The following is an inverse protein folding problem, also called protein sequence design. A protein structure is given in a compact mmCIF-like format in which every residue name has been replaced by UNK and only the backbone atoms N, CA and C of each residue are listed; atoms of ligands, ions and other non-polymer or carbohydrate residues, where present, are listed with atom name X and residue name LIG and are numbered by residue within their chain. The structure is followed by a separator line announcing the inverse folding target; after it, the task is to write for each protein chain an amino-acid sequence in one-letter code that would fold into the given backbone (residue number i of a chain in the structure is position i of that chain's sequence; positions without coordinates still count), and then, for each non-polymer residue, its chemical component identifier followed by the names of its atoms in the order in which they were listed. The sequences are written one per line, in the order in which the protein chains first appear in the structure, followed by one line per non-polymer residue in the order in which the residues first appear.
data_IF_781560581841
#
_entry.id   IF_781560581841
#
_cell.length_a   1.000
_cell.length_b   1.000
_cell.length_c   1.000
_cell.angle_alpha   90.00
_cell.angle_beta   90.00
_cell.angle_gamma   90.00
#
_symmetry.space_group_name_H-M   'P 1'
#
loop_
_entity.id
_entity.type
_entity.pdbx_description
1 polymer ?
#
# COMPACT_ATOMS: atom_id res chain seq x y z
N UNK A 1 54.90 39.28 -37.23
CA UNK A 1 53.48 38.64 -36.63
C UNK A 1 53.63 38.18 -35.19
N UNK A 2 53.61 38.40 -34.22
CA UNK A 2 54.24 37.29 -32.95
C UNK A 2 52.77 37.22 -32.68
N UNK A 3 53.20 35.79 -32.47
CA UNK A 3 51.81 35.19 -31.57
C UNK A 3 51.85 35.35 -30.01
N UNK A 4 50.90 36.23 -29.70
CA UNK A 4 50.83 36.23 -28.17
C UNK A 4 50.14 35.13 -27.45
N UNK A 5 50.98 34.57 -26.79
CA UNK A 5 50.93 33.18 -25.70
C UNK A 5 49.70 33.51 -24.80
N UNK A 6 48.67 32.76 -24.92
CA UNK A 6 47.41 33.33 -24.21
C UNK A 6 48.25 32.28 -22.55
N UNK A 7 48.36 33.25 -21.37
CA UNK A 7 48.74 32.51 -20.33
C UNK A 7 48.09 31.40 -19.84
N UNK A 8 48.40 30.23 -19.32
CA UNK A 8 47.81 29.80 -19.04
C UNK A 8 46.52 29.71 -17.86
N UNK A 9 45.34 29.04 -18.15
CA UNK A 9 43.86 29.50 -17.21
C UNK A 9 44.75 28.83 -16.12
N UNK A 10 44.50 29.90 -14.43
CA UNK A 10 44.78 29.31 -13.26
C UNK A 10 43.60 27.70 -13.16
N UNK A 11 44.33 27.02 -12.73
CA UNK A 11 43.32 25.72 -12.68
C UNK A 11 42.94 25.73 -11.20
N UNK A 12 41.66 26.32 -11.63
CA UNK A 12 40.64 25.97 -10.66
C UNK A 12 39.86 25.00 -10.74
N UNK A 13 40.42 24.62 -9.80
CA UNK A 13 39.99 23.43 -8.67
C UNK A 13 38.66 23.73 -8.05
N UNK A 14 37.96 23.76 -9.12
CA UNK A 14 36.32 23.84 -8.52
C UNK A 14 36.35 22.85 -7.13
N UNK A 15 36.24 23.13 -6.05
CA UNK A 15 35.79 22.52 -4.68
C UNK A 15 34.15 21.96 -5.28
N UNK A 16 34.28 20.22 -5.69
CA UNK A 16 33.74 19.06 -5.68
C UNK A 16 33.15 18.51 -4.06
N UNK A 17 32.07 18.64 -4.39
CA UNK A 17 31.35 17.93 -3.08
C UNK A 17 31.64 16.41 -3.39
N UNK A 18 31.92 15.88 -2.43
CA UNK A 18 31.93 14.41 -2.16
C UNK A 18 30.78 13.35 -3.19
N UNK A 19 31.34 12.93 -4.08
CA UNK A 19 30.08 12.22 -4.70
C UNK A 19 29.11 11.22 -4.05
N UNK A 20 29.39 10.70 -2.36
CA UNK A 20 28.32 9.98 -2.01
C UNK A 20 27.38 11.57 -0.74
N UNK A 21 28.13 12.80 -0.63
CA UNK A 21 27.08 13.38 -0.21
C UNK A 21 26.58 14.12 -1.25
N UNK A 22 26.55 14.06 -2.38
CA UNK A 22 25.90 14.60 -3.81
C UNK A 22 24.79 13.74 -3.72
N UNK A 23 25.12 12.22 -3.23
CA UNK A 23 24.01 11.09 -4.01
C UNK A 23 23.24 11.57 -2.81
N UNK A 24 23.74 11.82 -1.07
CA UNK A 24 22.61 11.70 -0.21
C UNK A 24 21.75 12.76 -0.51
N UNK A 25 23.04 14.27 -1.14
CA UNK A 25 21.53 15.11 -1.47
C UNK A 25 20.52 15.13 -2.18
N UNK A 26 20.87 14.59 -3.40
CA UNK A 26 19.70 14.43 -4.18
C UNK A 26 18.72 13.09 -4.11
N UNK A 27 19.17 12.06 -3.39
CA UNK A 27 18.17 11.27 -2.91
C UNK A 27 16.85 12.16 -1.75
N UNK A 28 17.90 12.88 -0.78
CA UNK A 28 16.99 13.48 0.38
C UNK A 28 15.85 14.18 -0.23
N UNK A 29 16.81 15.33 -1.42
CA UNK A 29 15.71 16.26 -2.23
C UNK A 29 14.17 15.54 -3.12
N UNK A 30 15.48 14.51 -3.66
CA UNK A 30 14.05 13.89 -4.45
C UNK A 30 13.14 12.96 -3.76
N UNK A 31 13.52 12.11 -2.42
CA UNK A 31 12.24 11.88 -1.40
C UNK A 31 11.42 13.63 -0.95
N UNK A 32 11.73 14.13 -0.51
CA UNK A 32 11.23 15.32 -0.12
C UNK A 32 10.24 15.94 -1.15
N UNK A 33 11.01 16.44 -2.28
CA UNK A 33 10.37 16.69 -3.26
C UNK A 33 9.86 16.06 -4.32
N UNK A 34 9.14 15.00 -5.01
CA UNK A 34 9.11 14.26 -5.49
C UNK A 34 8.60 14.65 -7.36
N UNK A 35 7.73 15.67 -6.82
CA UNK A 35 7.61 16.56 -8.31
C UNK A 35 8.49 17.13 -8.86
N UNK A 36 10.15 17.12 -8.38
CA UNK A 36 11.09 17.74 -8.62
C UNK A 36 11.85 16.83 -9.44
N UNK A 37 11.62 15.62 -9.08
CA UNK A 37 12.58 14.64 -9.83
C UNK A 37 13.09 14.92 -11.31
N UNK A 38 12.20 14.52 -12.41
CA UNK A 38 12.46 14.93 -13.73
C UNK A 38 13.19 15.88 -13.71
N UNK A 39 13.27 16.95 -13.10
CA UNK A 39 14.21 18.27 -13.48
C UNK A 39 15.82 17.83 -12.65
N UNK A 40 15.86 17.03 -11.54
CA UNK A 40 16.90 16.27 -10.76
C UNK A 40 17.68 15.73 -12.04
N UNK A 41 17.10 15.03 -12.42
CA UNK A 41 17.28 13.71 -13.73
C UNK A 41 18.45 14.78 -14.74
N UNK A 42 18.00 15.88 -14.90
CA UNK A 42 18.50 17.42 -16.19
C UNK A 42 19.82 17.05 -15.57
N UNK A 43 20.17 17.05 -14.13
CA UNK A 43 21.39 17.76 -13.58
C UNK A 43 22.81 17.09 -14.10
N UNK A 44 22.77 15.71 -13.78
CA UNK A 44 23.86 15.35 -14.51
C UNK A 44 23.83 13.67 -14.51
N UNK A 45 24.15 13.20 -15.68
CA UNK A 45 24.42 11.38 -15.56
C UNK A 45 24.55 10.67 -14.44
N UNK A 46 25.36 11.32 -13.63
CA UNK A 46 25.07 10.52 -12.02
C UNK A 46 24.03 10.48 -11.17
N UNK A 47 23.83 11.60 -11.24
CA UNK A 47 22.65 12.24 -10.44
C UNK A 47 21.06 11.10 -10.97
N UNK A 48 21.22 11.08 -12.56
CA UNK A 48 20.41 10.24 -13.15
C UNK A 48 19.99 9.08 -12.76
N UNK A 49 21.49 8.12 -13.25
CA UNK A 49 21.63 7.13 -12.71
C UNK A 49 21.26 6.81 -10.96
N UNK A 50 20.88 7.60 -9.80
CA UNK A 50 20.87 7.68 -8.48
C UNK A 50 19.55 7.83 -8.07
N UNK A 51 18.66 9.00 -8.80
CA UNK A 51 17.07 8.97 -8.56
C UNK A 51 15.89 8.57 -9.60
N UNK A 52 16.53 8.02 -10.58
CA UNK A 52 15.87 7.54 -11.31
C UNK A 52 14.96 6.34 -11.25
N UNK A 53 15.38 5.25 -10.50
CA UNK A 53 14.36 4.36 -9.57
C UNK A 53 13.66 4.65 -8.37
N UNK A 54 13.47 5.95 -7.79
CA UNK A 54 12.51 6.55 -7.07
C UNK A 54 11.56 7.14 -7.80
N UNK A 55 11.29 7.40 -9.02
CA UNK A 55 10.51 7.32 -9.76
C UNK A 55 9.13 6.68 -10.03
N UNK A 56 9.22 5.09 -9.56
CA UNK A 56 9.35 4.26 -9.79
C UNK A 56 8.57 3.57 -8.46
N UNK A 57 8.78 3.85 -7.37
CA UNK A 57 8.43 2.85 -6.29
C UNK A 57 6.64 2.34 -6.05
N UNK A 58 6.07 2.79 -6.87
CA UNK A 58 4.64 2.72 -6.82
C UNK A 58 4.17 2.39 -8.37
N UNK A 59 3.52 1.23 -8.29
CA UNK A 59 3.07 0.92 -10.11
C UNK A 59 1.69 0.45 -10.05
N UNK A 60 0.58 1.44 -10.60
CA UNK A 60 -0.65 1.55 -10.10
C UNK A 60 -1.27 0.93 -11.88
N UNK A 61 -2.16 0.22 -11.50
CA UNK A 61 -2.66 -0.84 -12.70
C UNK A 61 -4.15 -0.26 -12.46
N UNK A 62 -4.61 0.77 -12.55
CA UNK A 62 -6.23 1.30 -12.50
C UNK A 62 -6.90 0.99 -13.78
N UNK A 63 -6.31 1.67 -14.99
CA UNK A 63 -7.12 1.94 -15.63
C UNK A 63 -6.17 0.78 -16.44
N UNK A 64 -6.76 -0.32 -17.24
CA UNK A 64 -6.39 -0.92 -18.15
C UNK A 64 -6.50 -0.25 -19.71
N UNK A 65 -7.05 0.96 -19.37
CA UNK A 65 -6.81 1.69 -20.99
C UNK A 65 -5.71 2.39 -20.86
N UNK A 66 -4.82 2.22 -21.81
CA UNK A 66 -3.51 2.37 -21.91
C UNK A 66 -3.01 4.56 -21.84
N UNK A 67 -4.60 5.34 -22.51
CA UNK A 67 -4.55 6.26 -22.46
C UNK A 67 -5.02 6.68 -20.95
N UNK A 68 -5.01 5.99 -20.20
CA UNK A 68 -5.58 7.15 -18.43
C UNK A 68 -4.46 6.10 -17.20
N UNK A 69 -3.82 4.97 -17.78
CA UNK A 69 -2.68 4.79 -17.24
C UNK A 69 -1.37 5.79 -16.53
N UNK A 70 -1.52 5.97 -15.00
CA UNK A 70 -0.13 6.60 -14.48
C UNK A 70 0.97 7.01 -15.19
N UNK A 71 1.36 8.40 -16.17
CA UNK A 71 2.74 8.51 -16.70
C UNK A 71 3.87 7.38 -16.59
N UNK A 72 3.84 7.48 -15.02
CA UNK A 72 4.47 6.48 -14.46
C UNK A 72 4.73 5.06 -14.48
N UNK A 73 3.48 4.04 -14.85
CA UNK A 73 3.44 3.00 -14.94
C UNK A 73 3.44 2.70 -16.48
N UNK A 74 2.85 3.93 -17.71
CA UNK A 74 3.44 3.69 -18.89
C UNK A 74 4.67 3.68 -18.71
N UNK A 75 5.81 4.69 -18.50
CA UNK A 75 6.91 4.79 -18.40
C UNK A 75 7.78 3.51 -18.24
N UNK A 76 7.20 3.16 -17.01
CA UNK A 76 8.16 1.91 -16.58
C UNK A 76 7.61 0.40 -17.79
N UNK A 77 6.78 0.35 -18.06
CA UNK A 77 6.29 -0.20 -19.46
C UNK A 77 6.41 -0.25 -20.24
N UNK A 78 6.96 0.81 -20.91
CA UNK A 78 7.96 1.43 -22.11
C UNK A 78 9.18 1.10 -21.90
N UNK A 79 9.62 0.67 -20.96
CA UNK A 79 11.40 0.59 -20.16
C UNK A 79 11.57 -1.10 -20.58
N UNK A 80 10.11 -1.28 -19.64
CA UNK A 80 10.08 -3.16 -19.50
C UNK A 80 10.05 -3.71 -21.42
N UNK A 81 9.60 -3.21 -21.89
CA UNK A 81 8.82 -3.64 -23.06
C UNK A 81 10.29 -3.45 -24.09
N UNK A 82 11.41 -2.36 -24.10
CA UNK A 82 12.45 -1.93 -25.13
C UNK A 82 13.39 -2.89 -23.94
N UNK A 83 13.17 -3.57 -22.91
CA UNK A 83 14.36 -3.78 -22.69
C UNK A 83 15.54 -3.08 -22.06
N UNK A 84 14.91 -1.64 -21.92
CA UNK A 84 16.12 -0.35 -21.53
C UNK A 84 16.75 -0.31 -20.56
N UNK A 85 16.56 -1.60 -19.52
CA UNK A 85 16.52 -1.35 -18.09
C UNK A 85 16.99 -3.07 -17.77
N UNK A 86 17.79 -3.31 -17.02
CA UNK A 86 17.93 -5.45 -16.55
C UNK A 86 16.39 -5.26 -15.40
N UNK A 87 16.50 -6.45 -15.39
CA UNK A 87 15.33 -6.76 -14.48
C UNK A 87 15.61 -6.56 -12.84
N UNK A 88 16.94 -6.30 -12.21
CA UNK A 88 17.55 -5.85 -11.20
C UNK A 88 17.31 -4.28 -10.97
N UNK A 89 16.80 -3.58 -11.92
CA UNK A 89 16.73 -2.21 -11.79
C UNK A 89 14.93 -2.16 -11.21
N UNK A 90 13.95 -2.76 -12.11
CA UNK A 90 12.33 -3.20 -11.32
C UNK A 90 12.30 -3.60 -10.22
N UNK A 91 12.88 -5.20 -9.67
CA UNK A 91 12.96 -5.24 -8.16
C UNK A 91 13.46 -4.64 -7.70
N UNK A 92 14.69 -3.30 -7.77
CA UNK A 92 14.76 -2.64 -6.98
C UNK A 92 14.02 -1.23 -6.77
N UNK A 93 13.73 -0.93 -7.87
CA UNK A 93 13.13 0.49 -7.73
C UNK A 93 11.21 0.17 -7.47
N UNK A 94 10.86 -0.99 -8.00
CA UNK A 94 9.26 -0.90 -7.57
C UNK A 94 8.78 -1.68 -6.36
N UNK A 95 8.47 -0.87 -4.98
CA UNK A 95 8.19 -1.56 -3.74
C UNK A 95 6.73 -1.75 -3.84
N UNK A 96 5.95 -1.32 -4.25
CA UNK A 96 4.24 -1.31 -4.20
C UNK A 96 3.77 -1.53 -5.30
N UNK A 97 2.98 -2.44 -5.55
CA UNK A 97 2.13 -3.02 -6.85
C UNK A 97 1.12 -2.71 -6.47
N UNK A 98 0.00 -2.12 -7.25
CA UNK A 98 -1.35 -1.82 -7.25
C UNK A 98 -2.12 -2.43 -8.51
N UNK A 99 -3.14 -3.92 -8.60
CA UNK A 99 -3.54 -4.53 -9.56
C UNK A 99 -5.13 -3.98 -9.12
N UNK A 100 -5.58 -3.28 -9.97
CA UNK A 100 -7.18 -2.75 -10.04
C UNK A 100 -7.13 -3.04 -11.20
N UNK A 101 -7.81 -4.27 -11.81
CA UNK A 101 -8.41 -3.99 -13.36
C UNK A 101 -9.92 -3.04 -13.05
N UNK A 102 -10.06 -1.88 -13.89
CA UNK A 102 -11.23 -1.47 -13.40
C UNK A 102 -12.16 -2.81 -14.95
N UNK A 103 -12.82 -3.19 -14.20
CA UNK A 103 -13.81 -3.90 -14.67
C UNK A 103 -15.10 -2.61 -15.09
N UNK A 104 -14.87 -2.40 -16.45
CA UNK A 104 -16.35 -1.01 -16.89
C UNK A 104 -17.26 -2.18 -16.82
N UNK A 105 -18.09 -1.90 -15.74
CA UNK A 105 -19.35 -2.72 -15.71
C UNK A 105 -20.13 -2.31 -16.76
N UNK A 106 -19.56 -2.07 -18.07
CA UNK A 106 -20.67 -1.78 -18.84
C UNK A 106 -22.02 -3.03 -18.98
N UNK A 107 -23.38 -2.57 -18.25
CA UNK A 107 -24.51 -3.26 -18.36
C UNK A 107 -24.43 -4.56 -19.24
N UNK A 108 -24.23 -4.56 -20.22
CA UNK A 108 -24.60 -5.50 -20.78
C UNK A 108 -23.22 -5.81 -22.06
N UNK A 109 -22.43 -5.67 -21.43
CA UNK A 109 -20.77 -5.80 -22.84
C UNK A 109 -20.42 -7.39 -21.97
N UNK A 110 -19.61 -8.51 -22.85
CA UNK A 110 -18.64 -8.92 -22.48
C UNK A 110 -17.51 -7.62 -21.69
N UNK A 111 -16.99 -8.46 -20.40
CA UNK A 111 -15.74 -7.87 -19.52
C UNK A 111 -15.03 -7.53 -20.46
N UNK A 112 -14.50 -6.45 -21.29
CA UNK A 112 -13.32 -5.75 -21.83
C UNK A 112 -12.34 -6.53 -21.09
N UNK A 113 -11.29 -7.37 -21.14
CA UNK A 113 -10.40 -7.24 -20.64
C UNK A 113 -9.68 -6.25 -21.32
N UNK A 114 -9.27 -5.17 -20.53
CA UNK A 114 -9.04 -4.14 -20.99
C UNK A 114 -6.76 -4.43 -20.94
N UNK A 115 -6.32 -3.84 -22.17
CA UNK A 115 -5.47 -3.00 -22.55
C UNK A 115 -3.86 -4.04 -22.21
N UNK A 116 -3.99 -5.09 -20.59
CA UNK A 116 -2.99 -5.89 -20.73
C UNK A 116 -3.22 -7.55 -21.17
N UNK A 117 -2.95 -8.39 -21.24
CA UNK A 117 -2.68 -9.64 -21.01
C UNK A 117 -1.69 -10.22 -20.34
N UNK A 118 -2.56 -11.75 -20.06
CA UNK A 118 -1.35 -12.11 -19.14
C UNK A 118 -0.35 -12.35 -19.22
N UNK A 119 0.53 -12.47 -20.43
CA UNK A 119 1.35 -12.90 -20.46
C UNK A 119 2.64 -11.02 -20.50
N UNK A 120 1.92 -9.80 -20.61
CA UNK A 120 2.17 -8.68 -20.15
C UNK A 120 2.17 -8.60 -18.54
N UNK A 121 1.43 -8.99 -18.17
CA UNK A 121 1.23 -8.76 -16.71
C UNK A 121 2.29 -9.89 -15.75
N UNK A 122 2.29 -11.10 -16.14
CA UNK A 122 3.41 -11.92 -15.80
C UNK A 122 4.91 -11.18 -16.08
N UNK A 123 4.98 -11.02 -17.36
CA UNK A 123 5.76 -10.44 -17.46
C UNK A 123 6.63 -8.91 -16.64
N UNK A 124 5.62 -7.98 -16.23
CA UNK A 124 5.42 -6.63 -15.49
C UNK A 124 5.60 -7.62 -13.83
N UNK A 125 5.16 -8.72 -13.39
CA UNK A 125 4.85 -9.34 -12.02
C UNK A 125 6.59 -9.52 -11.66
N UNK A 126 7.38 -10.53 -12.54
CA UNK A 126 8.39 -11.36 -12.89
C UNK A 126 9.26 -10.08 -12.82
N UNK A 127 9.16 -9.02 -13.82
CA UNK A 127 10.43 -8.14 -13.26
C UNK A 127 10.32 -7.33 -12.23
N UNK A 128 9.41 -7.23 -11.40
CA UNK A 128 8.78 -6.44 -9.93
C UNK A 128 8.98 -7.58 -8.34
N UNK A 129 9.80 -8.70 -8.89
CA UNK A 129 10.40 -9.62 -7.87
C UNK A 129 10.46 -9.01 -6.77
N UNK A 130 11.14 -7.35 -6.19
CA UNK A 130 11.27 -6.91 -5.08
C UNK A 130 10.09 -6.31 -4.17
N UNK A 131 9.05 -6.11 -5.15
CA UNK A 131 7.97 -5.83 -4.29
C UNK A 131 7.16 -6.19 -3.08
N UNK A 132 7.45 -4.92 -1.98
CA UNK A 132 6.70 -5.79 -0.73
C UNK A 132 5.40 -5.18 -0.32
N UNK A 133 4.92 -4.63 -1.13
CA UNK A 133 3.36 -4.43 -0.98
C UNK A 133 2.45 -4.02 -2.35
N UNK A 134 1.55 -5.71 -2.02
CA UNK A 134 0.52 -5.62 -3.18
C UNK A 134 -0.53 -5.27 -2.44
N UNK A 135 -1.33 -4.63 -3.74
CA UNK A 135 -2.77 -4.40 -3.26
C UNK A 135 -3.30 -5.29 -4.88
N UNK A 136 -4.32 -6.30 -4.62
CA UNK A 136 -5.41 -7.05 -5.66
C UNK A 136 -6.45 -6.85 -5.86
N UNK A 137 -7.66 -6.44 -6.83
CA UNK A 137 -8.53 -6.53 -6.87
C UNK A 137 -8.81 -8.07 -7.06
N UNK A 138 -9.22 -9.11 -6.65
CA UNK A 138 -10.16 -10.47 -7.00
C UNK A 138 -11.36 -10.87 -7.54
N UNK A 139 -11.55 -11.16 -8.76
CA UNK A 139 -13.15 -10.96 -8.75
C UNK A 139 -13.36 -12.41 -9.63
N UNK A 140 -14.49 -12.94 -9.37
CA UNK A 140 -14.96 -14.64 -9.76
C UNK A 140 -14.85 -14.88 -11.12
N UNK A 141 -14.86 -13.78 -12.27
CA UNK A 141 -14.86 -14.18 -13.57
C UNK A 141 -13.55 -14.76 -14.07
N UNK A 142 -12.17 -14.14 -13.36
CA UNK A 142 -10.99 -14.34 -13.88
C UNK A 142 -9.95 -15.04 -12.49
N UNK A 143 -10.01 -15.97 -13.59
CA UNK A 143 -8.94 -16.95 -12.85
C UNK A 143 -7.51 -16.30 -13.73
N UNK A 144 -6.96 -14.87 -13.43
CA UNK A 144 -5.37 -15.65 -13.55
C UNK A 144 -4.45 -14.89 -11.98
N UNK A 145 -5.14 -13.83 -11.36
CA UNK A 145 -4.13 -12.76 -11.06
C UNK A 145 -3.58 -13.59 -9.62
N UNK A 146 -3.80 -14.56 -8.75
CA UNK A 146 -3.62 -14.51 -7.96
C UNK A 146 -2.40 -15.93 -8.21
N UNK A 147 -2.55 -16.58 -9.20
CA UNK A 147 -1.91 -17.76 -10.39
C UNK A 147 -1.12 -17.36 -10.47
N UNK A 148 -0.97 -15.89 -11.36
CA UNK A 148 -0.16 -14.76 -11.58
C UNK A 148 1.49 -14.14 -11.00
N UNK A 149 0.35 -13.44 -10.13
CA UNK A 149 1.26 -13.53 -8.54
C UNK A 149 2.18 -14.35 -8.22
N UNK A 150 1.15 -15.83 -7.94
CA UNK A 150 2.14 -16.93 -7.05
C UNK A 150 3.57 -17.27 -8.08
N UNK A 151 2.97 -17.31 -9.81
CA UNK A 151 4.18 -18.00 -10.63
C UNK A 151 4.91 -16.62 -10.77
N UNK A 152 4.99 -16.08 -10.19
CA UNK A 152 5.76 -14.67 -10.89
C UNK A 152 6.77 -14.79 -9.43
N UNK A 153 6.73 -15.29 -8.04
CA UNK A 153 7.54 -15.74 -6.59
C UNK A 153 7.12 -14.85 -6.04
N UNK A 154 6.12 -13.57 -6.21
CA UNK A 154 6.15 -12.76 -5.27
C UNK A 154 5.82 -12.79 -3.59
N UNK A 155 6.82 -11.98 -3.18
CA UNK A 155 6.92 -12.48 -1.52
C UNK A 155 6.15 -11.41 -0.64
N UNK A 156 5.00 -10.57 -1.14
CA UNK A 156 4.68 -9.10 -0.39
C UNK A 156 5.06 -9.61 1.43
N UNK A 157 5.22 -8.20 2.02
CA UNK A 157 5.32 -8.50 3.16
C UNK A 157 3.63 -7.83 3.46
N UNK A 158 2.98 -6.68 2.91
CA UNK A 158 1.39 -6.21 3.01
C UNK A 158 0.92 -6.63 1.54
N UNK A 159 -0.16 -7.14 1.98
CA UNK A 159 -1.65 -8.02 0.92
C UNK A 159 -2.52 -7.18 1.14
N UNK A 160 -3.01 -6.33 0.48
CA UNK A 160 -4.98 -6.04 0.47
C UNK A 160 -5.61 -6.71 -0.38
N UNK A 161 -6.65 -7.70 -0.08
CA UNK A 161 -7.46 -8.32 -0.87
C UNK A 161 -8.46 -7.48 -1.21
N UNK A 162 -8.66 -7.41 -2.10
CA UNK A 162 -10.37 -6.57 -2.40
C UNK A 162 -11.28 -7.61 -3.11
N UNK A 163 -12.31 -7.99 -2.42
CA UNK A 163 -13.18 -9.40 -2.43
C UNK A 163 -14.58 -8.63 -2.92
N UNK A 164 -14.93 -8.89 -4.06
CA UNK A 164 -16.12 -8.40 -4.80
C UNK A 164 -17.27 -9.15 -4.21
N UNK A 165 -17.37 -10.72 -4.21
CA UNK A 165 -17.99 -11.37 -3.51
C UNK A 165 -17.34 -12.31 -2.21
N UNK A 166 -17.81 -12.56 -1.04
CA UNK A 166 -17.79 -12.82 0.33
C UNK A 166 -17.79 -14.42 -0.34
N UNK A 167 -18.52 -15.06 -0.61
CA UNK A 167 -18.41 -16.53 -1.19
C UNK A 167 -17.09 -17.11 -2.06
N UNK A 168 -16.06 -16.49 -2.28
CA UNK A 168 -15.07 -17.15 -2.82
C UNK A 168 -13.95 -17.74 -1.78
N UNK A 169 -13.68 -18.70 -1.61
CA UNK A 169 -13.13 -19.25 -0.71
C UNK A 169 -11.52 -18.75 -1.17
N UNK A 170 -10.76 -18.16 0.26
CA UNK A 170 -9.57 -17.36 -0.42
C UNK A 170 -8.52 -18.26 0.74
N UNK A 171 -7.76 -19.18 -1.08
CA UNK A 171 -6.52 -20.17 -0.53
C UNK A 171 -5.39 -19.49 0.00
N UNK A 172 -5.82 -19.30 1.93
CA UNK A 172 -4.65 -18.59 2.45
C UNK A 172 -3.43 -19.77 2.88
N UNK A 173 -3.84 -20.63 2.03
CA UNK A 173 -2.62 -21.74 2.05
C UNK A 173 -1.34 -21.81 1.62
N UNK A 174 -1.59 -20.50 0.01
CA UNK A 174 -1.07 -20.36 -0.78
C UNK A 174 0.45 -19.92 -0.33
N UNK A 175 1.28 -20.28 -0.94
CA UNK A 175 2.52 -19.67 -0.94
C UNK A 175 2.87 -18.09 -1.07
N UNK A 176 2.32 -17.21 -1.40
CA UNK A 176 2.17 -16.13 -1.17
C UNK A 176 2.02 -15.43 0.11
N UNK A 177 1.13 -16.48 1.00
CA UNK A 177 0.52 -15.76 1.97
C UNK A 177 1.96 -15.88 3.44
N UNK A 178 3.31 -16.99 3.15
CA UNK A 178 3.79 -17.45 3.69
C UNK A 178 4.69 -16.24 4.36
N UNK A 179 5.46 -14.69 3.81
CA UNK A 179 5.86 -13.79 4.31
C UNK A 179 5.07 -13.30 5.04
N UNK A 180 3.58 -12.56 4.90
CA UNK A 180 2.94 -11.87 5.03
C UNK A 180 3.00 -11.66 6.55
N UNK A 181 3.09 -10.35 6.98
CA UNK A 181 3.12 -9.30 7.93
C UNK A 181 1.82 -8.89 8.20
N UNK A 182 1.38 -8.56 7.32
CA UNK A 182 -0.15 -7.35 7.17
C UNK A 182 -1.11 -8.14 5.90
N UNK A 183 -2.55 -8.28 6.43
CA UNK A 183 -3.12 -8.54 4.91
C UNK A 183 -4.64 -7.88 5.97
N UNK A 184 -5.13 -7.70 5.17
CA UNK A 184 -6.23 -6.57 4.58
C UNK A 184 -7.28 -7.81 3.60
N UNK A 185 -8.38 -7.77 3.92
CA UNK A 185 -9.34 -7.65 3.54
C UNK A 185 -10.29 -6.51 3.06
N UNK A 186 -10.69 -5.98 2.01
CA UNK A 186 -11.85 -5.52 1.73
C UNK A 186 -12.98 -5.61 0.89
N UNK A 187 -14.16 -4.77 0.82
CA UNK A 187 -15.14 -5.43 -0.17
C UNK A 187 -15.79 -6.19 0.23
N UNK A 188 -15.66 -7.40 1.56
CA UNK A 188 -16.02 -8.05 2.26
C UNK A 188 -17.19 -7.86 3.19
N UNK A 189 -18.47 -8.76 3.00
CA UNK A 189 -19.62 -8.84 4.37
C UNK A 189 -19.07 -9.93 5.08
N UNK A 190 -18.96 -9.90 6.20
CA UNK A 190 -18.83 -10.78 7.42
C UNK A 190 -19.86 -11.58 7.79
N UNK A 191 -19.63 -12.80 7.49
CA UNK A 191 -20.99 -13.86 7.52
C UNK A 191 -20.24 -14.99 7.96
N UNK A 192 -20.86 -15.96 8.47
CA UNK A 192 -20.54 -17.37 9.11
C UNK A 192 -19.19 -18.12 8.08
N UNK A 193 -19.82 -18.09 6.81
CA UNK A 193 -18.76 -18.69 5.83
C UNK A 193 -17.10 -18.14 5.72
N UNK A 194 -17.59 -16.52 5.79
CA UNK A 194 -15.76 -16.02 5.57
C UNK A 194 -15.56 -16.23 7.02
N UNK A 195 -15.86 -15.69 8.07
CA UNK A 195 -15.34 -16.34 9.73
C UNK A 195 -14.84 -17.52 9.87
N UNK A 196 -15.32 -18.54 8.94
CA UNK A 196 -14.81 -20.38 9.19
C UNK A 196 -13.47 -20.32 8.52
N UNK A 197 -13.55 -19.07 7.37
CA UNK A 197 -12.50 -19.26 6.41
C UNK A 197 -11.23 -18.97 6.70
N UNK A 198 -11.44 -17.51 7.36
CA UNK A 198 -10.36 -16.78 8.55
C UNK A 198 -9.70 -17.59 9.56
N UNK A 199 -10.75 -18.17 10.38
CA UNK A 199 -10.63 -19.51 11.47
C UNK A 199 -9.55 -20.45 10.92
N UNK A 200 -9.74 -21.33 10.03
CA UNK A 200 -9.10 -22.49 9.22
C UNK A 200 -7.80 -21.63 8.65
N UNK A 201 -7.95 -20.63 7.70
CA UNK A 201 -6.57 -19.95 7.17
C UNK A 201 -5.44 -19.40 7.75
N UNK A 202 -6.02 -18.59 8.71
CA UNK A 202 -4.91 -17.41 9.51
C UNK A 202 -4.42 -18.53 10.37
N UNK A 203 -3.90 -19.49 11.31
CA UNK A 203 -3.19 -20.03 11.71
C UNK A 203 -1.92 -20.69 10.84
N UNK A 204 -2.32 -20.97 8.90
CA UNK A 204 -1.47 -20.86 8.19
C UNK A 204 -0.59 -20.23 8.01
N UNK A 205 -0.87 -19.16 8.77
CA UNK A 205 0.17 -17.54 8.33
C UNK A 205 1.21 -17.10 9.36
N UNK A 206 2.00 -17.57 9.40
CA UNK A 206 2.81 -17.77 10.85
C UNK A 206 3.66 -16.47 11.16
N UNK A 207 3.54 -15.91 10.46
CA UNK A 207 4.37 -14.19 10.16
C UNK A 207 2.81 -12.66 10.38
N UNK A 208 1.72 -13.54 10.50
CA UNK A 208 0.44 -12.20 10.60
C UNK A 208 0.66 -11.67 11.87
N UNK A 209 0.63 -10.50 11.60
CA UNK A 209 0.83 -9.82 13.07
C UNK A 209 -0.53 -8.51 12.99
N UNK A 210 -0.56 -8.21 11.36
CA UNK A 210 -0.87 -7.08 11.64
C UNK A 210 -3.06 -7.80 10.72
N UNK A 211 -3.86 -7.48 10.66
CA UNK A 211 -4.73 -8.05 10.07
C UNK A 211 -5.91 -6.94 9.85
N UNK A 212 -6.85 -6.43 8.82
CA UNK A 212 -7.40 -5.54 8.58
C UNK A 212 -8.86 -6.46 7.93
N UNK A 213 -9.81 -6.07 8.47
CA UNK A 213 -11.19 -6.68 7.86
C UNK A 213 -12.00 -5.15 7.51
N UNK A 214 -12.44 -5.10 6.08
CA UNK A 214 -13.96 -4.50 5.88
C UNK A 214 -15.49 -5.13 6.44
N UNK A 215 -15.93 -4.23 6.05
CA UNK A 215 -17.84 -5.06 5.74
C UNK A 215 -18.13 -5.54 7.07
N UNK A 216 -17.33 -5.23 8.32
CA UNK A 216 -18.17 -5.56 9.15
C UNK A 216 -19.39 -4.33 9.56
N UNK A 217 -19.82 -3.68 8.69
CA UNK A 217 -20.99 -3.02 9.31
C UNK A 217 -21.99 -3.48 7.37
N UNK A 218 -23.09 -3.82 7.95
CA UNK A 218 -23.52 -4.22 6.81
C UNK A 218 -25.50 -4.92 7.55
N UNK A 219 -26.63 -4.93 7.07
CA UNK A 219 -27.55 -5.84 7.40
C UNK A 219 -27.14 -7.19 7.13
N UNK A 220 -26.89 -7.82 8.16
CA UNK A 220 -26.19 -9.10 8.00
C UNK A 220 -24.95 -9.45 8.54
N UNK A 221 -24.17 -8.59 9.12
CA UNK A 221 -22.68 -8.58 9.46
C UNK A 221 -22.26 -9.21 10.89
N UNK A 222 -21.52 -10.41 10.78
CA UNK A 222 -21.66 -10.95 12.45
C UNK A 222 -20.10 -10.92 12.85
N UNK A 223 -19.70 -9.63 13.32
CA UNK A 223 -18.68 -8.91 13.71
C UNK A 223 -17.92 -10.29 14.75
N UNK A 224 -19.31 -10.56 15.72
CA UNK A 224 -18.61 -11.35 16.70
C UNK A 224 -18.00 -12.60 16.44
N UNK A 225 -18.15 -13.46 15.27
CA UNK A 225 -18.05 -14.44 14.59
C UNK A 225 -15.92 -14.67 14.19
N UNK A 226 -15.73 -12.75 14.66
CA UNK A 226 -14.09 -12.72 14.38
C UNK A 226 -13.66 -12.83 15.59
N UNK A 227 -14.43 -13.35 16.61
CA UNK A 227 -13.46 -13.57 18.13
C UNK A 227 -12.58 -14.68 18.54
N UNK A 228 -12.46 -15.73 17.34
CA UNK A 228 -11.44 -16.82 17.57
C UNK A 228 -10.22 -16.42 16.76
N UNK A 229 -10.33 -15.26 15.85
CA UNK A 229 -8.58 -14.81 15.39
C UNK A 229 -8.45 -13.96 16.86
N UNK A 230 -8.84 -13.79 17.92
CA UNK A 230 -8.05 -13.20 18.96
C UNK A 230 -7.61 -14.29 19.84
N UNK A 231 -7.42 -15.37 19.63
CA UNK A 231 -6.69 -16.64 19.99
C UNK A 231 -5.56 -16.72 19.58
N UNK A 232 -5.25 -16.24 18.27
CA UNK A 232 -3.76 -16.13 17.64
C UNK A 232 -3.11 -15.41 18.32
N UNK A 233 -2.23 -15.90 19.02
CA UNK A 233 -0.86 -14.86 19.79
C UNK A 233 -0.07 -14.10 19.26
N UNK A 234 0.73 -14.51 17.99
CA UNK A 234 0.83 -13.05 16.87
C UNK A 234 0.06 -12.59 16.58
N UNK A 235 -1.10 -12.10 16.63
CA UNK A 235 -1.86 -10.93 16.47
C UNK A 235 -1.27 -9.58 17.26
N UNK A 236 -1.42 -8.82 16.72
CA UNK A 236 -0.97 -7.43 17.66
C UNK A 236 -1.98 -6.43 17.50
N UNK A 237 -2.46 -6.24 16.32
CA UNK A 237 -3.41 -5.49 15.76
C UNK A 237 -4.45 -6.03 15.12
N UNK A 238 -5.77 -5.85 15.09
CA UNK A 238 -7.00 -5.97 14.39
C UNK A 238 -8.08 -5.20 13.90
N UNK A 239 -8.11 -4.44 12.97
CA UNK A 239 -8.68 -3.14 12.58
C UNK A 239 -9.59 -3.63 11.81
N UNK A 240 -11.40 -3.38 12.31
CA UNK A 240 -12.02 -3.27 11.86
C UNK A 240 -12.77 -2.07 11.57
N UNK A 241 -13.16 -2.18 10.04
CA UNK A 241 -14.34 -0.75 9.67
C UNK A 241 -15.26 -0.27 10.43
N UNK A 242 -14.95 0.76 11.15
CA UNK A 242 -16.07 1.07 12.32
C UNK A 242 -15.67 2.97 11.96
N UNK A 243 -16.99 3.47 12.48
CA UNK A 243 -17.05 4.71 12.32
C UNK A 243 -17.14 4.78 14.29
N UNK A 244 -17.13 5.89 14.44
CA UNK A 244 -17.07 6.12 16.03
C UNK A 244 -18.29 6.14 16.94
N UNK A 245 -19.18 5.83 15.94
CA UNK A 245 -20.37 5.08 16.63
C UNK A 245 -21.19 3.39 16.17
N UNK A 246 -19.63 3.06 16.11
CA UNK A 246 -19.81 1.37 16.22
C UNK A 246 -19.96 0.45 17.38
N UNK A 247 -20.40 0.51 18.23
CA UNK A 247 -20.36 -0.05 19.78
C UNK A 247 -19.52 -1.86 18.85
N UNK A 248 -17.92 -1.59 19.99
CA UNK A 248 -17.83 -3.10 19.71
C UNK A 248 -18.46 -4.18 20.18
N UNK A 249 -18.64 -5.53 19.71
CA UNK A 249 -18.85 -6.48 20.62
C UNK A 249 -18.32 -7.30 21.54
N UNK A 250 -18.97 -7.29 22.32
CA UNK A 250 -18.44 -8.20 23.60
C UNK A 250 -17.44 -9.06 23.64
N UNK A 251 -17.48 -9.40 22.82
CA UNK A 251 -16.43 -10.95 22.29
C UNK A 251 -15.60 -10.39 21.13
N UNK A 252 -15.43 -8.92 20.53
CA UNK A 252 -14.08 -8.72 20.58
C UNK A 252 -13.56 -7.54 21.36
N UNK A 253 -13.23 -7.62 22.54
CA UNK A 253 -12.90 -6.16 23.67
C UNK A 253 -11.60 -6.98 23.92
N UNK A 254 -10.83 -6.52 22.91
CA UNK A 254 -9.34 -7.01 23.57
C UNK A 254 -8.33 -5.63 22.77
N UNK A 255 -6.85 -5.45 23.21
CA UNK A 255 -6.50 -4.50 23.24
C UNK A 255 -6.10 -4.19 22.02
N UNK A 256 -5.94 -5.58 21.23
CA UNK A 256 -5.34 -4.94 19.99
C UNK A 256 -6.24 -5.29 19.01
N UNK A 257 -7.81 -4.95 19.07
CA UNK A 257 -9.08 -4.62 17.89
C UNK A 257 -9.15 -2.82 17.94
N UNK A 258 -8.76 -2.51 16.60
CA UNK A 258 -8.76 -1.00 16.52
C UNK A 258 -10.17 -0.97 15.30
N UNK A 259 -10.71 0.17 15.49
CA UNK A 259 -11.68 0.53 14.53
C UNK A 259 -11.94 1.60 14.40
N UNK A 260 -11.71 2.10 12.15
CA UNK A 260 -11.21 3.19 12.17
C UNK A 260 -12.05 2.44 10.39
N UNK A 261 -12.59 3.79 9.90
CA UNK A 261 -13.11 3.97 8.91
C UNK A 261 -12.22 3.68 7.23
N UNK A 262 -12.37 2.51 6.65
CA UNK A 262 -11.52 1.89 5.91
C UNK A 262 -11.90 2.72 4.57
N UNK A 263 -12.92 3.42 4.36
CA UNK A 263 -13.20 3.95 2.90
C UNK A 263 -11.72 4.83 2.93
N UNK A 264 -11.49 5.64 3.69
CA UNK A 264 -10.13 6.63 3.71
C UNK A 264 -9.10 5.60 3.52
N UNK A 265 -8.59 4.39 3.77
CA UNK A 265 -7.57 3.36 3.71
C UNK A 265 -7.23 3.37 2.58
N UNK A 266 -8.27 3.22 1.58
CA UNK A 266 -7.54 3.42 0.47
C UNK A 266 -7.08 4.32 -0.35
N UNK A 267 -7.53 5.50 0.51
CA UNK A 267 -6.83 6.80 -0.22
C UNK A 267 -5.62 6.95 0.88
N UNK A 268 -5.04 6.17 1.53
CA UNK A 268 -3.73 6.29 2.42
C UNK A 268 -2.93 5.07 1.39
N UNK A 269 -3.56 3.96 0.37
CA UNK A 269 -3.13 3.22 -0.36
C UNK A 269 -2.70 3.82 -1.44
N UNK A 270 -3.83 4.83 -2.13
CA UNK A 270 -3.25 5.26 -3.33
C UNK A 270 -2.99 6.80 -3.35
N UNK A 271 -2.89 7.61 -2.02
CA UNK A 271 -2.81 9.60 -2.28
C UNK A 271 -2.03 9.67 -1.98
N UNK A 272 -1.31 9.03 -1.13
CA UNK A 272 -0.10 9.86 -0.41
C UNK A 272 1.27 10.17 -1.31
N UNK A 273 1.33 10.90 -2.09
CA UNK A 273 3.04 11.73 -2.56
C UNK A 273 3.96 11.83 -0.53
N UNK A 274 2.77 12.02 0.65
CA UNK A 274 3.47 12.03 1.45
C UNK A 274 3.71 10.71 2.15
N UNK A 275 4.94 10.32 2.13
CA UNK A 275 5.41 9.03 3.15
C UNK A 275 4.32 9.02 4.38
N UNK A 276 3.68 10.09 5.22
CA UNK A 276 4.08 10.35 6.28
C UNK A 276 3.18 9.53 7.52
N UNK A 277 1.58 8.74 6.89
CA UNK A 277 1.09 8.35 7.34
C UNK A 277 0.57 6.54 7.00
N UNK A 278 1.03 5.69 7.52
CA UNK A 278 0.22 4.35 7.26
C UNK A 278 -0.57 4.15 8.09
N UNK A 279 -2.01 3.76 7.79
CA UNK A 279 -2.84 3.15 8.75
C UNK A 279 -2.33 2.16 10.03
N UNK A 280 -1.54 1.06 9.11
CA UNK A 280 -1.06 0.65 10.59
C UNK A 280 -0.49 0.83 11.27
N UNK A 281 0.44 2.02 10.92
CA UNK A 281 1.11 3.09 12.54
C UNK A 281 0.28 3.48 12.98
N UNK A 282 -0.79 4.14 12.62
CA UNK A 282 -2.28 4.46 13.18
C UNK A 282 -2.29 3.87 14.51
N UNK A 283 -3.16 2.57 14.12
CA UNK A 283 -3.51 1.35 14.97
C UNK A 283 -2.12 0.74 15.97
N UNK A 284 -1.24 0.61 15.53
CA UNK A 284 -0.15 0.43 16.50
C UNK A 284 0.28 1.47 17.75
N UNK A 285 0.20 2.67 17.17
CA UNK A 285 0.61 3.77 17.97
C UNK A 285 -0.89 4.09 18.93
N UNK A 286 -1.95 3.30 18.40
CA UNK A 286 -3.68 3.34 19.40
C UNK A 286 -3.19 1.98 20.32
N UNK A 287 -3.25 1.21 19.51
CA UNK A 287 -2.47 -0.37 20.39
C UNK A 287 -1.68 -0.38 21.40
N UNK A 288 -0.45 0.79 21.41
CA UNK A 288 0.18 0.92 22.44
C UNK A 288 -0.02 1.87 23.38
N UNK A 289 -0.73 3.21 23.15
CA UNK A 289 -1.49 3.25 24.05
C UNK A 289 -2.15 2.98 25.10
N UNK A 290 -3.15 1.77 24.33
CA UNK A 290 -3.84 1.55 25.22
C UNK A 290 -3.51 0.68 26.36
N UNK A 291 -2.49 -0.48 25.72
CA UNK A 291 -1.57 -1.22 26.38
C UNK A 291 -0.86 -0.34 27.71
N UNK A 292 -0.52 1.37 27.64
CA UNK A 292 -0.07 1.77 28.45
C UNK A 292 -1.20 2.68 29.36
N UNK A 293 -2.23 2.32 28.82
CA UNK A 293 -3.47 2.84 29.57
C UNK A 293 -3.70 4.56 29.62
N UNK A 294 -2.78 5.00 28.38
CA UNK A 294 -3.17 6.80 28.01
C UNK A 294 -4.57 6.79 27.45
N UNK A 295 -5.07 5.47 26.81
CA UNK A 295 -6.42 5.20 26.17
C UNK A 295 -7.08 4.39 27.10
N UNK A 296 -8.72 4.21 27.27
CA UNK A 296 -9.28 3.71 27.93
C UNK A 296 -9.38 2.30 27.25
N UNK A 297 -9.63 1.12 27.85
CA UNK A 297 -10.06 -0.03 27.31
C UNK A 297 -11.41 -0.12 26.37
N UNK A 298 -11.98 1.01 26.80
CA UNK A 298 -13.33 0.67 25.99
C UNK A 298 -13.34 1.44 24.64
N UNK A 299 -12.35 2.31 24.56
CA UNK A 299 -11.93 2.95 23.33
C UNK A 299 -11.69 2.07 22.33
N UNK A 300 -11.91 1.81 21.04
CA UNK A 300 -11.40 1.17 19.60
C UNK A 300 -11.45 2.32 18.67
N UNK A 301 -12.19 3.08 18.72
CA UNK A 301 -12.31 3.94 17.37
C UNK A 301 -10.93 5.25 17.67
N UNK A 302 -10.12 5.15 16.47
CA UNK A 302 -9.65 5.60 15.87
C UNK A 302 -9.63 6.58 14.94
N UNK A 303 -9.74 7.95 14.83
CA UNK A 303 -9.49 9.07 13.68
C UNK A 303 -8.58 9.34 13.25
N UNK A 304 -8.05 8.48 12.29
CA UNK A 304 -6.54 9.02 12.36
C UNK A 304 -6.43 10.09 11.49
N UNK A 305 -7.22 10.76 10.91
CA UNK A 305 -6.95 12.51 10.42
C UNK A 305 -6.52 13.53 11.60
N UNK A 306 -7.38 12.97 12.82
CA UNK A 306 -7.09 13.71 13.95
C UNK A 306 -5.89 13.08 14.42
N UNK A 307 -5.16 12.38 14.30
CA UNK A 307 -4.14 11.88 14.92
C UNK A 307 -2.66 12.76 14.01
N UNK A 308 -2.70 12.76 12.81
CA UNK A 308 -2.12 13.93 12.09
C UNK A 308 -2.06 15.20 12.83
N UNK A 309 -2.78 15.83 13.15
CA UNK A 309 -2.82 16.94 13.70
C UNK A 309 -2.22 16.76 15.38
N UNK A 310 -1.95 15.98 15.94
CA UNK A 310 -1.14 16.27 16.83
C UNK A 310 -0.03 15.88 17.71
N UNK A 311 0.66 14.87 16.31
CA UNK A 311 2.09 14.43 16.33
C UNK A 311 2.88 15.91 16.09
N UNK A 312 2.97 16.90 15.28
CA UNK A 312 3.12 17.95 14.96
C UNK A 312 3.40 19.17 16.53
N UNK A 313 3.42 18.40 17.75
CA UNK A 313 3.95 19.20 19.01
C UNK A 313 3.64 20.81 18.93
N UNK A 314 2.55 21.31 18.06
CA UNK A 314 2.16 22.44 19.04
C UNK A 314 0.60 22.06 19.66
N UNK A 315 1.00 22.23 21.21
CA UNK A 315 0.18 22.00 21.93
C UNK A 315 -1.39 22.79 22.30
N UNK A 316 -2.25 22.15 22.87
CA UNK A 316 -3.90 22.60 23.38
C UNK A 316 -4.32 22.29 21.97
N UNK A 317 -5.98 21.63 22.05
CA UNK A 317 -6.71 21.57 22.85
C UNK A 317 -7.98 20.74 22.89
N UNK A 318 -8.44 20.70 23.80
CA UNK A 318 -9.57 19.41 23.70
C UNK A 318 -10.70 20.18 22.94
N UNK A 319 -11.18 19.29 21.86
CA UNK A 319 -12.36 19.27 21.25
C UNK A 319 -13.37 18.45 20.94
N UNK A 320 -13.71 18.68 22.24
CA UNK A 320 -15.56 18.01 22.26
C UNK A 320 -16.19 18.47 21.22
N UNK A 321 -16.21 18.56 20.12
CA UNK A 321 -16.98 18.75 18.65
C UNK A 321 -18.33 17.77 18.74
N UNK A 322 -19.33 18.00 19.37
CA UNK A 322 -20.06 16.86 18.56
C UNK A 322 -20.59 16.82 17.37
N UNK A 323 -20.55 15.72 17.01
CA UNK A 323 -20.65 15.40 15.61
C UNK A 323 -21.76 15.21 15.16
N UNK A 324 -23.07 15.83 14.45
CA UNK A 324 -24.16 15.88 14.17
C UNK A 324 -23.62 14.83 12.68
N UNK A 325 -24.56 13.56 12.53
CA UNK A 325 -24.28 12.91 11.28
C UNK A 325 -25.51 13.48 10.16
N UNK A 326 -24.43 14.08 9.29
CA UNK A 326 -25.24 14.14 7.77
C UNK A 326 -25.57 12.71 7.29
N UNK A 327 -26.59 12.58 7.35
CA UNK A 327 -26.99 11.51 6.16
C UNK A 327 -27.07 11.57 5.01
N UNK A 328 -26.03 11.12 4.34
CA UNK A 328 -26.15 10.87 3.05
C UNK A 328 -26.81 9.39 2.61
#
# INVERSE_FOLDING_TARGET
MACIERPPSPSTSQARLPADLELQIFTLAALAHRKSIPNMLLVAHRVHTWIEPLLYPRVNIYNLDANDADLATLKLWRLLQANARPPQFFANAVKRLYLFPVYRIERQGPPLLSGWTDTQLGKLLSACSGVQDVALLLNHRDPPLWELVTAANLHPRRLVLILPDPKEPVQLANPLFGALSHLAFMGTLVDAEFAAQLDEGIPLLPRLTHLAISGTRGPGSQPELLAPLLSVNQLQVLILDGTGAWNVPTELRDVRVVTMSMGRVLQWWFGGEDEQLDYWAAAETFVERKRRGDVPESRYFVDPTKQITNLDGSGASQITGNIHGGQY
#
